data_IF_113981924590
#
_entry.id   IF_113981924590
#
_cell.length_a   1.000
_cell.length_b   1.000
_cell.length_c   1.000
_cell.angle_alpha   90.00
_cell.angle_beta   90.00
_cell.angle_gamma   90.00
#
_symmetry.space_group_name_H-M   'P 1'
#
loop_
_entity.id
_entity.type
_entity.pdbx_description
1 polymer ?
#
# COMPACT_ATOMS: atom_id res chain seq x y z
N UNK A 1 6.95 -19.78 -23.18
CA UNK A 1 6.57 -18.34 -22.93
C UNK A 1 5.88 -18.17 -21.63
N UNK A 2 6.22 -17.20 -20.90
CA UNK A 2 5.67 -16.78 -19.48
C UNK A 2 4.49 -16.03 -19.63
N UNK A 3 3.38 -16.79 -18.83
CA UNK A 3 2.12 -16.43 -18.79
C UNK A 3 2.05 -15.16 -17.67
N UNK A 4 1.54 -14.02 -18.67
CA UNK A 4 1.65 -12.49 -17.63
C UNK A 4 0.36 -12.71 -16.75
N UNK A 5 1.22 -13.12 -15.72
CA UNK A 5 -0.09 -12.94 -14.33
C UNK A 5 -0.24 -11.37 -14.46
N UNK A 6 -1.71 -11.31 -14.26
CA UNK A 6 -2.74 -10.26 -14.42
C UNK A 6 -2.55 -10.22 -12.27
N UNK A 7 -2.41 -9.02 -11.87
CA UNK A 7 -2.44 -8.73 -10.71
C UNK A 7 -4.23 -8.61 -10.35
N UNK A 8 -4.52 -9.17 -8.88
CA UNK A 8 -5.59 -8.71 -8.68
C UNK A 8 -5.29 -7.21 -7.41
N UNK A 9 -6.45 -6.40 -8.43
CA UNK A 9 -6.82 -5.77 -7.47
C UNK A 9 -7.92 -5.24 -6.96
N UNK A 10 -7.79 -4.92 -5.54
CA UNK A 10 -8.38 -4.44 -4.71
C UNK A 10 -8.40 -2.87 -4.27
N UNK A 11 -9.47 -2.13 -4.43
CA UNK A 11 -10.08 -1.11 -3.72
C UNK A 11 -9.98 -0.70 -2.21
N UNK A 12 -9.73 -0.10 -1.38
CA UNK A 12 -9.95 0.18 -0.15
C UNK A 12 -10.83 1.52 0.83
N UNK A 13 -11.45 1.29 1.18
CA UNK A 13 -12.00 2.55 1.58
C UNK A 13 -11.58 3.95 1.98
N UNK A 14 -10.51 3.95 2.22
CA UNK A 14 -9.62 5.11 2.69
C UNK A 14 -8.34 4.60 2.94
N UNK A 15 -7.25 5.81 2.95
CA UNK A 15 -5.91 5.68 3.38
C UNK A 15 -5.72 4.48 4.46
N UNK A 16 -6.04 4.89 5.14
CA UNK A 16 -5.74 4.60 6.48
C UNK A 16 -6.35 2.61 6.41
N UNK A 17 -7.06 2.70 5.65
CA UNK A 17 -7.66 1.35 5.49
C UNK A 17 -6.00 0.19 5.00
N UNK A 18 -5.55 1.29 3.96
CA UNK A 18 -4.47 0.63 3.34
C UNK A 18 -3.33 0.77 3.72
N UNK A 19 -2.98 1.18 4.92
CA UNK A 19 -1.75 1.78 6.21
C UNK A 19 -1.58 0.16 7.00
N UNK A 20 -3.75 0.41 7.58
CA UNK A 20 -3.36 -0.86 8.10
C UNK A 20 -3.52 -2.20 7.39
N UNK A 21 -3.06 -2.56 6.12
CA UNK A 21 -3.12 -3.46 5.90
C UNK A 21 -2.01 -3.53 5.41
N UNK A 22 -0.84 -2.67 4.96
CA UNK A 22 0.45 -2.79 5.15
C UNK A 22 1.51 -3.18 6.21
N UNK A 23 0.99 -2.67 7.30
CA UNK A 23 1.52 -2.93 8.47
C UNK A 23 0.88 -4.30 9.40
N UNK A 24 -0.67 -4.64 8.68
CA UNK A 24 -0.42 -6.22 9.56
C UNK A 24 -0.02 -7.37 8.60
N UNK A 25 1.01 -7.26 7.86
CA UNK A 25 0.99 -8.29 6.92
C UNK A 25 2.48 -8.75 7.23
N UNK A 26 2.36 -9.84 7.73
CA UNK A 26 4.38 -10.60 8.39
C UNK A 26 4.50 -10.73 6.97
N UNK A 27 5.55 -10.07 6.90
CA UNK A 27 6.58 -10.30 5.39
C UNK A 27 7.97 -9.72 5.99
N UNK A 28 8.57 -10.38 5.11
CA UNK A 28 10.36 -10.34 5.51
C UNK A 28 10.28 -8.27 5.01
N UNK A 29 10.58 -7.67 6.63
CA UNK A 29 10.62 -6.09 6.00
C UNK A 29 8.96 -5.55 5.75
N UNK A 30 9.19 -4.18 6.24
CA UNK A 30 7.64 -3.57 6.16
C UNK A 30 6.86 -3.62 4.62
N UNK A 31 6.06 -3.73 4.87
CA UNK A 31 5.41 -4.14 3.66
C UNK A 31 5.81 -1.74 3.00
N UNK A 32 5.93 -1.70 1.65
CA UNK A 32 5.52 -0.20 1.48
C UNK A 32 4.76 0.24 0.58
N UNK A 33 4.34 1.06 0.92
CA UNK A 33 3.21 2.02 0.57
C UNK A 33 3.92 2.55 -0.73
N UNK A 34 3.37 2.28 -1.96
CA UNK A 34 3.55 3.27 -3.66
C UNK A 34 3.06 3.89 -4.19
N UNK A 35 3.09 5.10 -4.31
CA UNK A 35 2.09 6.31 -4.43
C UNK A 35 2.42 6.89 -6.05
N UNK A 36 1.85 7.39 -7.08
CA UNK A 36 2.13 7.90 -8.45
C UNK A 36 0.85 8.71 -8.31
N UNK A 37 1.13 9.57 -9.39
CA UNK A 37 0.20 10.32 -9.98
C UNK A 37 -0.45 10.25 -11.32
N UNK A 38 -1.90 10.35 -11.15
CA UNK A 38 -1.90 10.12 -12.35
C UNK A 38 -3.58 10.80 -12.98
N UNK A 39 -3.73 11.60 -13.71
CA UNK A 39 -5.02 12.29 -14.34
C UNK A 39 -5.23 13.45 -13.22
N UNK A 40 -4.77 14.33 -12.32
CA UNK A 40 -5.24 13.97 -10.93
C UNK A 40 -5.11 14.06 -9.85
N UNK A 41 -5.36 12.66 -10.44
CA UNK A 41 -5.60 11.29 -8.67
C UNK A 41 -4.33 11.17 -8.33
N UNK A 42 -4.06 11.02 -6.89
CA UNK A 42 -3.35 10.45 -6.19
C UNK A 42 -3.26 8.92 -5.80
N UNK A 43 -2.37 8.27 -6.56
CA UNK A 43 -2.70 6.39 -6.39
C UNK A 43 -1.88 5.77 -5.44
N UNK A 44 -2.47 5.50 -4.18
CA UNK A 44 -1.40 4.84 -3.50
C UNK A 44 -1.94 3.26 -3.16
N UNK A 45 -0.77 2.27 -3.19
CA UNK A 45 -0.91 0.93 -3.16
C UNK A 45 -0.13 -0.08 -2.63
N UNK A 46 -0.32 -0.83 -1.88
CA UNK A 46 0.58 -2.49 -1.92
C UNK A 46 0.45 -3.25 -2.35
N UNK A 47 1.86 -3.79 -2.32
CA UNK A 47 1.67 -5.28 -2.96
C UNK A 47 1.74 -6.26 -2.05
N UNK A 48 0.88 -7.06 -1.78
CA UNK A 48 0.67 -8.33 -0.86
C UNK A 48 0.69 -9.38 -1.69
N UNK A 49 1.16 -10.65 -1.35
CA UNK A 49 1.29 -12.13 -2.08
C UNK A 49 -0.17 -12.66 -1.46
N UNK A 50 -0.75 -12.85 -2.78
CA UNK A 50 -2.12 -13.83 -1.82
C UNK A 50 -1.18 -15.40 -1.94
N UNK A 51 -1.51 -15.59 -0.72
CA UNK A 51 -0.62 -17.03 -0.36
C UNK A 51 -1.70 -17.99 -0.35
N UNK A 52 -1.95 -19.01 -1.52
CA UNK A 52 -2.50 -20.56 -1.24
C UNK A 52 -3.58 -20.29 -2.20
N UNK A 53 -4.11 -19.89 -3.33
CA UNK A 53 -5.22 -20.13 -3.88
C UNK A 53 -5.21 -21.75 -4.86
N UNK A 54 -4.10 -22.28 -5.21
CA UNK A 54 -3.86 -23.31 -5.53
C UNK A 54 -2.27 -23.10 -6.21
N UNK A 55 -2.05 -24.89 -5.84
CA UNK A 55 -0.23 -25.15 -5.99
C UNK A 55 0.59 -24.34 -6.96
N UNK A 56 1.71 -23.32 -6.24
CA UNK A 56 2.54 -23.14 -6.87
C UNK A 56 2.91 -21.70 -7.89
N UNK A 57 1.67 -20.64 -8.30
CA UNK A 57 1.72 -19.49 -8.28
C UNK A 57 1.28 -18.74 -7.47
N UNK A 58 1.86 -17.91 -6.53
CA UNK A 58 1.35 -16.44 -6.02
C UNK A 58 0.95 -15.30 -7.00
N UNK A 59 -0.27 -15.27 -6.75
CA UNK A 59 -0.69 -14.15 -7.44
C UNK A 59 -0.56 -12.58 -6.63
N UNK A 60 0.20 -11.77 -7.66
CA UNK A 60 0.09 -10.54 -6.64
C UNK A 60 -1.26 -10.32 -6.31
N UNK A 61 -1.38 -9.39 -5.12
CA UNK A 61 -2.65 -8.65 -4.83
C UNK A 61 -1.98 -7.51 -4.97
N UNK A 62 -2.67 -6.38 -5.77
CA UNK A 62 -2.61 -5.17 -5.45
C UNK A 62 -3.97 -4.35 -4.52
N UNK A 63 -3.66 -4.15 -3.39
CA UNK A 63 -4.35 -3.27 -2.57
C UNK A 63 -4.18 -1.87 -2.58
N UNK A 64 -5.04 -0.80 -3.21
CA UNK A 64 -5.14 0.34 -3.68
C UNK A 64 -6.03 1.15 -2.86
N UNK A 65 -5.82 2.66 -2.93
CA UNK A 65 -6.37 4.27 -2.79
C UNK A 65 -6.08 5.04 -4.00
N UNK A 66 -7.56 5.90 -3.84
CA UNK A 66 -7.53 7.16 -4.61
C UNK A 66 -7.61 8.02 -3.92
N UNK A 67 -7.24 9.32 -3.94
CA UNK A 67 -7.21 10.54 -3.49
C UNK A 67 -6.73 11.63 -4.09
N UNK A 68 -7.84 12.71 -4.26
CA UNK A 68 -7.63 13.91 -4.67
C UNK A 68 -6.36 14.87 -4.12
N UNK A 69 -5.81 14.27 -3.35
CA UNK A 69 -5.17 15.10 -2.33
C UNK A 69 -3.71 14.12 -2.24
N UNK A 70 -2.58 14.46 -2.02
CA UNK A 70 -1.28 14.00 -1.50
C UNK A 70 -1.04 13.97 -0.22
N UNK A 71 -0.69 13.07 0.35
CA UNK A 71 -0.17 13.03 1.65
C UNK A 71 0.87 13.82 2.05
N UNK A 72 1.30 14.16 3.77
CA UNK A 72 2.77 14.56 3.63
C UNK A 72 3.81 13.94 4.13
N UNK A 73 4.80 14.05 3.45
CA UNK A 73 6.02 13.20 3.75
C UNK A 73 6.43 12.11 3.38
N UNK A 74 7.05 11.50 3.34
CA UNK A 74 7.51 9.92 3.08
C UNK A 74 6.95 8.79 4.06
N UNK A 75 6.47 8.75 5.13
CA UNK A 75 6.07 7.86 6.21
C UNK A 75 3.91 7.57 6.36
N UNK A 76 3.87 6.91 6.45
CA UNK A 76 2.98 6.41 7.48
C UNK A 76 2.72 5.80 8.59
N UNK A 77 2.31 6.29 9.29
CA UNK A 77 2.36 5.79 10.83
C UNK A 77 0.88 5.32 11.46
N UNK A 78 0.95 4.24 12.41
CA UNK A 78 0.11 3.71 12.77
C UNK A 78 0.40 3.34 14.50
N UNK A 79 -0.22 4.57 15.08
CA UNK A 79 -0.38 4.07 16.80
C UNK A 79 -1.52 3.40 17.21
N UNK A 80 -1.04 1.80 18.20
CA UNK A 80 -2.28 0.44 18.69
C UNK A 80 -2.36 0.35 19.67
N UNK A 81 -1.59 1.30 20.38
CA UNK A 81 -1.35 0.86 22.12
C UNK A 81 -2.07 1.76 22.80
N UNK A 82 -3.28 2.79 22.18
CA UNK A 82 -3.77 3.56 23.07
C UNK A 82 -5.22 4.03 21.52
N UNK A 83 -6.23 3.95 22.70
CA UNK A 83 -7.64 4.18 21.97
C UNK A 83 -7.93 5.69 22.03
N UNK A 84 -8.26 5.98 20.66
CA UNK A 84 -8.56 5.16 19.35
C UNK A 84 -7.27 4.93 18.69
N UNK A 85 -7.46 3.73 17.93
CA UNK A 85 -6.07 4.22 16.90
C UNK A 85 -5.66 5.46 16.18
N UNK A 86 -4.53 5.51 15.78
CA UNK A 86 -4.48 6.53 14.92
C UNK A 86 -3.74 6.75 13.97
N UNK A 87 -3.78 7.09 12.92
CA UNK A 87 -2.90 7.20 11.39
C UNK A 87 -2.31 8.32 11.23
N UNK A 88 -1.09 8.51 11.36
CA UNK A 88 -0.47 10.00 10.64
C UNK A 88 0.77 9.41 9.37
N UNK A 89 0.34 10.93 8.33
CA UNK A 89 0.94 11.13 7.80
C UNK A 89 2.41 12.04 8.29
N UNK A 90 3.84 11.21 7.37
CA UNK A 90 4.57 12.50 8.60
C UNK A 90 6.23 12.54 8.01
N UNK A 91 7.18 13.27 7.75
CA UNK A 91 7.90 13.52 7.57
C UNK A 91 9.35 12.87 8.16
N UNK A 92 8.89 12.19 9.49
CA UNK A 92 9.40 11.67 10.29
C UNK A 92 9.07 10.29 10.96
N UNK A 93 9.86 9.51 11.35
CA UNK A 93 9.31 8.48 12.56
C UNK A 93 8.89 8.35 13.58
N UNK A 94 8.11 8.13 14.32
CA UNK A 94 8.04 8.24 15.81
C UNK A 94 8.09 7.19 16.37
N UNK A 95 8.46 7.32 17.93
CA UNK A 95 8.63 6.14 18.50
C UNK A 95 7.59 5.52 19.62
N UNK A 96 7.38 4.59 19.58
CA UNK A 96 6.03 3.89 19.93
C UNK A 96 4.90 3.69 18.51
N UNK A 97 5.43 4.32 17.57
CA UNK A 97 4.44 4.07 16.27
C UNK A 97 5.65 3.28 15.74
N UNK A 98 4.17 1.68 14.83
CA UNK A 98 4.62 1.30 13.37
C UNK A 98 4.46 2.36 12.36
N UNK A 99 5.75 1.95 11.81
CA UNK A 99 6.05 2.89 10.15
C UNK A 99 5.96 1.96 8.97
N UNK A 100 5.73 2.86 8.19
CA UNK A 100 5.93 2.29 6.75
C UNK A 100 5.91 3.22 5.73
N UNK A 101 6.94 3.03 4.77
CA UNK A 101 7.48 4.16 3.87
C UNK A 101 6.37 4.33 2.31
N UNK A 102 6.08 5.77 2.33
CA UNK A 102 5.90 6.26 0.95
C UNK A 102 6.66 6.44 -0.09
N UNK A 103 6.94 5.74 -0.96
CA UNK A 103 7.99 5.33 -2.47
C UNK A 103 6.86 5.65 -3.30
N UNK A 104 7.83 7.33 -3.83
CA UNK A 104 6.86 8.01 -5.04
C UNK A 104 7.21 7.06 -6.21
N UNK A 105 6.61 7.26 -7.12
CA UNK A 105 7.26 6.27 -8.47
C UNK A 105 6.97 7.23 -9.63
N UNK A 106 7.57 7.35 -10.39
CA UNK A 106 7.49 8.18 -11.50
C UNK A 106 6.42 8.23 -12.70
N UNK A 107 5.77 6.45 -12.68
CA UNK A 107 5.05 5.72 -13.18
C UNK A 107 4.60 4.35 -12.62
N UNK A 108 3.46 3.92 -13.01
CA UNK A 108 3.51 1.97 -12.68
C UNK A 108 3.82 1.34 -14.01
N UNK A 109 3.97 0.37 -13.65
CA UNK A 109 4.48 -0.65 -14.27
C UNK A 109 2.98 -0.86 -15.45
N UNK A 110 3.12 -1.37 -17.14
CA UNK A 110 1.84 -1.18 -17.94
C UNK A 110 0.74 -2.25 -17.58
N UNK A 111 1.53 -3.27 -16.62
CA UNK A 111 0.37 -4.30 -16.53
C UNK A 111 -0.56 -3.83 -15.38
N UNK A 112 -0.24 -3.09 -14.62
CA UNK A 112 -1.60 -2.48 -13.64
C UNK A 112 -1.97 -1.51 -14.03
N UNK A 113 -3.31 -1.84 -14.19
CA UNK A 113 -4.26 -1.11 -14.47
C UNK A 113 -5.51 -0.43 -13.64
N UNK A 114 -5.70 0.61 -12.91
CA UNK A 114 -6.41 1.01 -11.76
C UNK A 114 -7.64 1.60 -11.94
N UNK A 115 -8.85 0.58 -12.36
CA UNK A 115 -9.79 1.26 -12.69
C UNK A 115 -10.57 2.52 -12.02
#
# INVERSE_FOLDING_TARGET
MVEEIQPLLFEVCSLEDLVRLAISVILPGPTQIFHYKEGGDHIYFCLIPVLGLTGAKSIPAVYYYKSLKEVKGPYALIKTDGEPEQVEFSDTTKRGWHATVIVNLKKVPASFKFD
#
